data_IF_979219251585
#
_entry.id   IF_979219251585
#
_cell.length_a   1.000
_cell.length_b   1.000
_cell.length_c   1.000
_cell.angle_alpha   90.00
_cell.angle_beta   90.00
_cell.angle_gamma   90.00
#
_symmetry.space_group_name_H-M   'P 1'
#
loop_
_entity.id
_entity.type
_entity.pdbx_description
1 polymer ?
#
# COMPACT_ATOMS: atom_id res chain seq x y z
N UNK A 1 1.33 17.32 -7.27
CA UNK A 1 2.42 16.51 -6.98
C UNK A 1 1.96 15.90 -5.85
N UNK A 2 0.66 16.50 -5.19
CA UNK A 2 -0.02 15.58 -4.18
C UNK A 2 -0.96 14.86 -4.22
N UNK A 3 -1.99 14.78 -5.73
CA UNK A 3 -2.75 13.75 -6.18
C UNK A 3 -2.15 12.54 -6.86
N UNK A 4 -0.87 12.77 -7.07
CA UNK A 4 -0.06 11.44 -7.46
C UNK A 4 0.46 10.69 -6.35
N UNK A 5 1.44 11.56 -5.21
CA UNK A 5 1.35 10.89 -3.75
C UNK A 5 0.06 10.15 -3.09
N UNK A 6 -0.97 10.85 -3.53
CA UNK A 6 -2.37 10.18 -2.65
C UNK A 6 -2.46 8.73 -3.54
N UNK A 7 -2.51 8.51 -4.72
CA UNK A 7 -2.40 7.48 -5.43
C UNK A 7 -1.65 6.57 -5.80
N UNK A 8 -0.32 6.86 -4.99
CA UNK A 8 0.81 6.45 -4.78
C UNK A 8 0.69 5.93 -3.79
N UNK A 9 0.00 5.91 -2.47
CA UNK A 9 -0.34 5.74 -1.04
C UNK A 9 -1.64 4.85 -1.26
N UNK A 10 -2.73 5.30 -1.42
CA UNK A 10 -3.90 4.41 -1.48
C UNK A 10 -3.49 2.87 -2.49
N UNK A 11 -2.84 2.95 -3.59
CA UNK A 11 -2.56 1.59 -4.46
C UNK A 11 -1.08 0.70 -3.25
N UNK A 12 -0.38 1.29 -2.41
CA UNK A 12 0.43 0.88 -1.84
C UNK A 12 -0.12 0.51 -0.60
N UNK A 13 -1.47 0.69 0.09
CA UNK A 13 -2.05 0.39 1.29
C UNK A 13 -3.21 -0.71 0.61
N UNK A 14 -3.90 -0.47 -0.54
CA UNK A 14 -4.95 -1.83 -1.34
C UNK A 14 -3.83 -3.12 -1.20
N UNK A 15 -2.52 -2.66 -1.73
CA UNK A 15 -1.59 -4.12 -1.66
C UNK A 15 -1.46 -4.55 -0.57
N UNK A 16 -1.46 -3.62 0.53
CA UNK A 16 -1.07 -4.44 1.80
C UNK A 16 -2.51 -5.10 2.50
N UNK A 17 -3.85 -4.60 1.94
CA UNK A 17 -4.49 -5.21 2.73
C UNK A 17 -5.26 -6.09 1.66
N UNK A 18 -5.18 -6.42 0.16
CA UNK A 18 -5.04 -7.58 -0.34
C UNK A 18 -4.24 -8.62 -0.44
N UNK A 19 -3.07 -8.44 0.29
CA UNK A 19 -1.92 -9.61 0.86
C UNK A 19 -2.83 -10.69 1.43
N UNK A 20 -2.88 -11.67 0.94
CA UNK A 20 -3.50 -13.24 1.92
C UNK A 20 -3.04 -13.18 2.95
N UNK A 21 -3.69 -13.09 4.64
CA UNK A 21 -2.95 -13.36 5.74
C UNK A 21 -2.48 -14.69 6.29
N UNK A 22 -2.72 -15.80 5.15
CA UNK A 22 -2.05 -16.74 5.12
C UNK A 22 -0.62 -16.60 4.85
N UNK A 23 -0.36 -16.15 3.97
CA UNK A 23 1.19 -16.13 3.62
C UNK A 23 2.37 -15.96 4.74
N UNK A 24 2.73 -16.83 4.99
CA UNK A 24 3.85 -16.21 6.32
C UNK A 24 5.51 -16.48 6.04
N UNK A 25 6.08 -15.89 6.19
CA UNK A 25 7.53 -16.01 5.98
C UNK A 25 8.21 -15.74 4.73
N UNK A 26 8.97 -16.09 3.91
CA UNK A 26 9.47 -15.46 2.59
C UNK A 26 8.70 -15.35 1.82
N UNK A 27 7.63 -15.98 1.54
CA UNK A 27 6.40 -16.15 0.55
C UNK A 27 5.79 -14.54 0.57
N UNK A 28 5.76 -13.99 1.90
CA UNK A 28 5.35 -12.81 1.86
C UNK A 28 6.08 -11.64 1.93
N UNK A 29 7.46 -11.81 2.15
CA UNK A 29 8.39 -10.93 1.50
C UNK A 29 8.63 -10.06 0.32
N UNK A 30 8.90 -11.80 -0.45
CA UNK A 30 8.86 -12.01 -1.92
C UNK A 30 7.37 -11.37 -2.75
N UNK A 31 6.76 -11.14 -1.96
CA UNK A 31 5.20 -11.11 -2.55
C UNK A 31 4.97 -9.16 -2.61
N UNK A 32 5.57 -8.53 -1.03
CA UNK A 32 5.73 -7.19 -0.97
C UNK A 32 6.85 -6.57 -1.66
N UNK A 33 7.92 -7.41 -2.34
CA UNK A 33 8.74 -7.00 -3.04
C UNK A 33 7.95 -6.75 -4.54
N UNK A 34 8.04 -7.58 -4.75
CA UNK A 34 7.25 -7.83 -6.21
C UNK A 34 6.24 -6.81 -6.17
N UNK A 35 5.49 -6.28 -5.37
CA UNK A 35 4.40 -5.73 -5.64
C UNK A 35 5.06 -4.20 -5.63
N UNK A 36 6.03 -3.85 -4.49
CA UNK A 36 6.81 -2.49 -4.50
C UNK A 36 7.48 -2.55 -6.01
N UNK A 37 7.74 -3.04 -6.33
CA UNK A 37 8.77 -3.36 -8.02
C UNK A 37 7.60 -2.85 -8.48
N UNK A 38 6.01 -3.53 -8.70
CA UNK A 38 5.32 -3.43 -10.30
C UNK A 38 4.63 -2.10 -9.68
N UNK A 39 4.28 -1.46 -8.46
CA UNK A 39 3.46 -0.53 -8.30
C UNK A 39 4.36 1.04 -8.57
N UNK A 40 6.07 0.62 -7.94
CA UNK A 40 7.03 1.58 -7.96
C UNK A 40 7.07 2.11 -9.61
N UNK A 41 6.94 1.09 -10.78
CA UNK A 41 7.24 0.68 -12.27
C UNK A 41 5.85 1.89 -12.90
N UNK A 42 4.49 1.68 -12.30
CA UNK A 42 3.36 2.00 -12.65
C UNK A 42 3.71 3.16 -12.67
N UNK A 43 3.78 3.58 -11.35
CA UNK A 43 3.54 5.27 -10.79
C UNK A 43 4.55 5.71 -11.75
N UNK A 44 5.55 5.34 -12.23
CA UNK A 44 6.44 6.20 -12.71
C UNK A 44 6.08 6.67 -14.45
N UNK A 45 5.45 4.96 -14.94
CA UNK A 45 4.41 4.92 -16.19
C UNK A 45 4.29 6.21 -16.04
N UNK A 46 3.12 6.03 -14.91
CA UNK A 46 1.97 7.33 -15.49
C UNK A 46 2.10 8.89 -14.98
N UNK A 47 3.37 8.91 -14.39
CA UNK A 47 3.30 10.40 -14.26
C UNK A 47 4.24 10.72 -15.81
N UNK A 48 5.05 9.74 -16.28
CA UNK A 48 5.20 9.56 -17.82
C UNK A 48 4.48 10.00 -18.98
N UNK A 49 3.12 9.21 -18.54
CA UNK A 49 2.39 9.59 -19.38
C UNK A 49 1.96 10.92 -19.31
N UNK A 50 1.50 11.27 -17.61
CA UNK A 50 0.79 12.36 -17.27
C UNK A 50 1.40 13.60 -17.96
N UNK A 51 3.04 13.75 -17.84
CA UNK A 51 4.18 14.61 -19.01
C UNK A 51 4.19 15.15 -19.64
N UNK A 52 4.32 13.28 -20.88
CA UNK A 52 4.93 13.39 -21.90
C UNK A 52 3.91 14.38 -23.04
N UNK A 53 2.77 14.52 -22.91
CA UNK A 53 1.97 15.52 -23.73
C UNK A 53 2.57 17.31 -23.52
N UNK A 54 3.40 16.93 -22.79
CA UNK A 54 3.87 18.38 -22.43
C UNK A 54 5.61 18.72 -22.71
N UNK A 55 6.05 17.59 -22.74
CA UNK A 55 7.52 17.45 -23.16
C UNK A 55 8.18 17.48 -23.88
N UNK A 56 7.44 17.06 -25.06
CA UNK A 56 7.74 16.84 -26.49
C UNK A 56 7.08 18.11 -27.04
N UNK A 57 7.91 19.15 -27.85
CA UNK A 57 7.63 19.77 -28.96
C UNK A 57 6.94 19.57 -30.22
N UNK A 58 6.09 20.40 -30.95
CA UNK A 58 5.53 19.84 -31.66
C UNK A 58 5.89 18.98 -33.06
N UNK A 59 5.21 17.47 -33.53
CA UNK A 59 6.55 17.35 -34.75
C UNK A 59 7.50 16.25 -34.86
N UNK A 60 7.78 15.92 -33.34
CA UNK A 60 8.36 14.04 -33.60
C UNK A 60 7.20 13.03 -33.64
N UNK A 61 7.84 12.13 -33.55
CA UNK A 61 6.71 10.50 -34.11
C UNK A 61 6.63 10.05 -32.70
N UNK A 62 7.23 10.99 -31.79
CA UNK A 62 6.85 10.18 -30.21
C UNK A 62 6.00 11.62 -29.85
N UNK A 63 5.78 12.53 -30.53
CA UNK A 63 4.38 13.65 -29.77
C UNK A 63 3.33 12.74 -29.23
N UNK A 64 2.18 13.69 -28.79
CA UNK A 64 0.69 13.58 -28.57
C UNK A 64 0.32 14.26 -29.85
N UNK A 65 -0.33 13.68 -30.45
CA UNK A 65 -1.41 13.61 -31.75
C UNK A 65 -2.91 14.33 -31.65
N UNK A 66 -3.39 15.15 -31.07
CA UNK A 66 -4.57 15.66 -31.09
C UNK A 66 -5.82 15.40 -32.03
N UNK A 67 -6.51 14.21 -31.76
CA UNK A 67 -7.57 14.20 -32.46
C UNK A 67 -7.28 12.48 -32.82
N UNK A 68 -6.23 11.82 -33.11
CA UNK A 68 -5.67 10.69 -33.59
C UNK A 68 -6.36 9.24 -32.28
N UNK A 69 -6.74 8.28 -33.08
CA UNK A 69 -7.29 6.96 -32.17
C UNK A 69 -6.24 7.03 -30.55
N UNK A 70 -6.87 6.59 -29.45
CA UNK A 70 -6.19 6.40 -28.22
C UNK A 70 -5.03 5.33 -28.17
N UNK A 71 -5.51 4.50 -29.09
CA UNK A 71 -4.67 3.14 -29.29
C UNK A 71 -2.94 3.67 -30.22
N UNK A 72 -3.10 4.70 -30.58
CA UNK A 72 -1.90 5.31 -31.69
C UNK A 72 -1.21 6.33 -30.88
N UNK A 73 -1.87 7.66 -29.81
CA UNK A 73 -1.09 7.99 -28.94
C UNK A 73 -0.10 7.10 -27.89
N UNK A 74 -1.35 5.81 -27.11
CA UNK A 74 -0.35 4.60 -26.43
C UNK A 74 0.82 3.99 -26.98
N UNK A 75 0.72 3.84 -28.45
CA UNK A 75 2.35 3.50 -28.75
C UNK A 75 3.06 4.59 -28.88
N UNK A 76 2.92 6.10 -29.64
CA UNK A 76 3.90 6.30 -28.88
C UNK A 76 4.64 7.12 -27.81
N UNK A 77 3.32 6.78 -26.88
CA UNK A 77 4.04 6.94 -25.29
C UNK A 77 4.80 6.11 -24.97
N UNK A 78 4.00 4.60 -25.61
CA UNK A 78 5.28 3.40 -25.33
C UNK A 78 6.65 3.77 -25.73
N UNK A 79 6.86 4.07 -27.20
CA UNK A 79 7.85 4.15 -28.05
C UNK A 79 9.06 5.11 -26.72
N UNK A 80 8.32 6.49 -26.43
CA UNK A 80 8.61 7.35 -25.75
C UNK A 80 9.34 6.83 -24.21
N UNK A 81 8.34 6.03 -23.38
CA UNK A 81 8.86 5.28 -22.47
C UNK A 81 10.47 4.01 -22.43
N UNK A 82 10.34 3.89 -23.70
CA UNK A 82 10.76 2.70 -23.71
C UNK A 82 12.22 3.56 -23.99
N UNK A 83 12.35 3.79 -25.13
CA UNK A 83 13.85 5.04 -25.11
C UNK A 83 14.07 5.92 -24.11
N UNK A 84 13.68 6.33 -23.31
CA UNK A 84 13.66 7.73 -22.21
C UNK A 84 13.81 6.68 -20.86
N UNK A 85 12.62 6.12 -20.77
CA UNK A 85 12.48 6.35 -19.19
C UNK A 85 12.76 4.87 -18.37
N UNK A 86 12.35 3.60 -19.57
CA UNK A 86 12.28 2.81 -18.91
C UNK A 86 13.71 1.99 -18.09
N UNK A 87 14.72 2.70 -18.19
CA UNK A 87 16.21 2.22 -17.59
C UNK A 87 15.66 2.87 -16.22
N UNK A 88 15.24 4.14 -16.34
CA UNK A 88 15.57 4.66 -14.78
C UNK A 88 14.20 3.92 -14.18
N UNK A 89 12.98 3.91 -14.74
CA UNK A 89 12.00 3.38 -13.93
C UNK A 89 12.10 1.64 -13.63
N UNK A 90 12.67 1.11 -14.05
CA UNK A 90 13.68 -0.51 -13.89
C UNK A 90 14.37 -0.32 -12.67
N UNK A 91 15.52 0.65 -12.69
CA UNK A 91 16.45 0.85 -11.88
C UNK A 91 15.44 1.46 -10.12
N UNK A 92 14.52 2.23 -10.52
CA UNK A 92 13.57 2.53 -9.25
C UNK A 92 13.01 1.50 -8.33
N UNK A 93 12.34 0.30 -9.81
CA UNK A 93 11.81 -1.12 -9.27
C UNK A 93 12.39 -1.85 -8.78
N UNK A 94 13.77 -2.24 -8.92
CA UNK A 94 14.85 -2.72 -8.12
C UNK A 94 14.98 -2.43 -7.33
N UNK A 95 15.34 -0.76 -6.57
CA UNK A 95 15.71 -0.31 -5.79
C UNK A 95 14.68 -0.45 -4.53
N UNK A 96 13.32 -0.16 -5.32
CA UNK A 96 12.15 -0.45 -4.30
C UNK A 96 11.97 -1.75 -3.50
N UNK A 97 12.38 -2.57 -5.07
CA UNK A 97 12.46 -4.56 -3.80
C UNK A 97 13.39 -4.49 -3.47
N UNK A 98 15.01 -4.24 -3.55
CA UNK A 98 15.59 -4.33 -2.58
C UNK A 98 15.42 -3.83 -1.00
N UNK A 99 14.91 -2.63 -1.05
CA UNK A 99 14.48 -2.22 -0.24
C UNK A 99 13.71 -2.67 0.85
N UNK A 100 12.84 -3.28 -0.09
CA UNK A 100 11.61 -4.21 0.91
C UNK A 100 11.99 -5.56 1.45
N UNK A 101 13.08 -6.20 0.66
CA UNK A 101 13.65 -7.38 0.82
C UNK A 101 14.48 -7.14 1.80
N UNK A 102 15.07 -6.25 2.07
CA UNK A 102 16.45 -5.57 3.34
C UNK A 102 15.38 -5.22 4.68
N UNK A 103 14.37 -4.06 4.72
CA UNK A 103 14.14 -3.72 5.90
C UNK A 103 12.61 -4.41 5.97
N UNK A 104 12.22 -5.36 5.14
CA UNK A 104 10.61 -6.18 5.44
C UNK A 104 10.85 -6.65 6.38
N UNK A 105 12.36 -7.93 6.85
CA UNK A 105 12.09 -8.64 7.70
C UNK A 105 11.68 -7.41 9.60
N UNK A 106 12.64 -7.01 9.59
CA UNK A 106 12.53 -6.16 10.40
C UNK A 106 11.59 -5.04 11.12
N UNK A 107 10.55 -4.75 10.04
CA UNK A 107 9.67 -3.96 9.79
C UNK A 107 8.20 -4.51 9.93
N UNK A 108 8.18 -5.63 9.52
CA UNK A 108 7.26 -6.38 9.75
C UNK A 108 6.96 -6.72 11.21
N UNK A 109 8.53 -7.33 11.91
CA UNK A 109 8.30 -7.98 13.24
C UNK A 109 7.79 -6.94 13.95
N UNK A 110 8.71 -5.36 13.79
CA UNK A 110 8.08 -4.43 14.83
C UNK A 110 6.70 -3.71 14.46
N UNK A 111 5.97 -4.20 13.27
CA UNK A 111 4.76 -4.23 13.58
C UNK A 111 4.15 -4.83 14.06
N UNK A 112 4.33 -5.97 13.89
CA UNK A 112 3.34 -7.67 14.80
C UNK A 112 3.89 -7.05 15.91
N UNK A 113 4.60 -6.51 16.78
CA UNK A 113 5.10 -6.33 17.89
C UNK A 113 3.89 -5.34 18.65
N UNK A 114 3.88 -4.07 18.09
CA UNK A 114 3.05 -3.16 18.07
C UNK A 114 1.68 -3.82 18.38
N UNK A 115 1.06 -4.45 17.11
CA UNK A 115 -0.23 -5.03 16.86
C UNK A 115 -0.38 -6.11 17.83
N UNK A 116 0.08 -6.72 18.62
CA UNK A 116 -0.08 -7.54 19.86
C UNK A 116 -0.48 -6.56 20.65
N UNK A 117 0.09 -5.70 21.01
CA UNK A 117 -0.17 -4.24 22.16
C UNK A 117 -1.42 -3.65 21.90
N UNK A 118 -2.00 -3.52 20.86
CA UNK A 118 -3.41 -2.80 20.65
C UNK A 118 -4.56 -3.65 20.85
N UNK A 119 -4.74 -5.19 21.31
CA UNK A 119 -5.70 -5.71 21.34
C UNK A 119 -6.40 -5.31 22.76
N UNK A 120 -7.27 -4.08 22.58
CA UNK A 120 -8.23 -4.22 23.53
C UNK A 120 -8.59 -5.36 24.01
N UNK A 121 -8.40 -5.77 25.00
CA UNK A 121 -9.86 -6.70 25.60
C UNK A 121 -10.97 -6.73 25.37
N UNK A 122 -11.77 -7.54 24.89
CA UNK A 122 -13.46 -7.59 24.67
C UNK A 122 -13.54 -6.68 26.20
N UNK A 123 -14.67 -5.47 25.86
CA UNK A 123 -15.41 -4.81 27.19
C UNK A 123 -15.49 -5.94 27.84
N UNK A 124 -14.55 -6.12 29.39
CA UNK A 124 -15.75 -7.65 29.84
C UNK A 124 -16.85 -6.59 30.68
N UNK A 125 -17.91 -6.90 30.21
CA UNK A 125 -19.00 -6.14 30.70
C UNK A 125 -19.01 -6.64 32.31
N UNK A 126 -18.48 -5.76 32.86
CA UNK A 126 -18.57 -5.62 34.54
C UNK A 126 -20.24 -6.03 34.58
N UNK A 127 -20.56 -7.33 34.87
CA UNK A 127 -21.69 -7.71 35.75
C UNK A 127 -21.71 -7.06 37.00
N UNK A 128 -22.33 -6.53 36.76
CA UNK A 128 -23.07 -5.36 38.28
C UNK A 128 -23.82 -6.88 38.55
N UNK A 129 -23.44 -7.99 39.07
CA UNK A 129 -24.05 -8.87 40.00
C UNK A 129 -24.30 -8.00 41.10
N UNK A 130 -25.57 -7.28 41.42
CA UNK A 130 -26.66 -7.52 42.59
C UNK A 130 -26.01 -8.17 43.57
N UNK A 131 -25.17 -7.05 44.49
CA UNK A 131 -25.40 -7.20 46.28
C UNK A 131 -26.89 -7.14 46.28
N UNK A 132 -27.92 -7.89 46.03
CA UNK A 132 -29.54 -7.63 45.91
C UNK A 132 -29.37 -8.88 47.24
N UNK A 133 -29.94 -8.89 47.88
CA UNK A 133 -30.20 -9.53 49.32
C UNK A 133 -29.38 -10.65 50.10
N UNK A 134 -29.11 -10.35 50.80
CA UNK A 134 -29.44 -11.85 52.08
C UNK A 134 -29.33 -10.63 53.37
N UNK A 135 -31.08 -10.97 54.19
CA UNK A 135 -31.10 -10.40 55.39
C UNK A 135 -30.90 -11.59 56.35
N UNK A 136 -30.33 -11.35 57.79
CA UNK A 136 -31.49 -11.79 58.12
C UNK A 136 -31.57 -11.43 59.51
N UNK A 137 -32.55 -10.93 59.76
CA UNK A 137 -33.52 -10.27 61.26
C UNK A 137 -32.97 -10.95 62.49
N UNK A 138 -33.36 -10.02 63.66
CA UNK A 138 -33.65 -10.14 64.99
C UNK A 138 -32.32 -11.48 66.25
N UNK A 139 -31.57 -10.48 67.00
CA UNK A 139 -32.05 -10.91 68.31
C UNK A 139 -32.22 -9.39 69.15
N UNK A 140 -33.70 -9.41 69.43
CA UNK A 140 -33.51 -8.66 70.77
C UNK A 140 -34.20 -9.52 71.66
N UNK A 141 -33.56 -9.28 73.32
CA UNK A 141 -33.63 -9.48 74.31
C UNK A 141 -33.13 -10.62 74.67
N UNK A 142 -32.13 -10.23 75.31
CA UNK A 142 -31.92 -11.05 77.07
C UNK A 142 -30.85 -10.26 77.89
#
# INVERSE_FOLDING_TARGET
WLPFQMLAASWIGMGAGLLPRRMRGPLELVSLAGYAAVSGFLYGQLMNLSFWPFTLGPGTGLSFVPGAPVIENLHHFALFSLTTSLGWDLMRAVVLALGVAILGRPVLSALRRTARIASFGEPTTSEHTAVASRHPRQRADQ
#
